data_IF_829351196519
#
_entry.id   IF_829351196519
#
_cell.length_a   1.000
_cell.length_b   1.000
_cell.length_c   1.000
_cell.angle_alpha   90.00
_cell.angle_beta   90.00
_cell.angle_gamma   90.00
#
_symmetry.space_group_name_H-M   'P 1'
#
loop_
_entity.id
_entity.type
_entity.pdbx_description
1 polymer ?
#
# COMPACT_ATOMS: atom_id res chain seq x y z
N UNK A 1 -4.11 22.58 11.46
CA UNK A 1 -3.74 21.50 10.07
C UNK A 1 -4.95 20.66 9.92
N UNK A 2 -5.09 20.73 8.03
CA UNK A 2 -5.84 19.79 7.97
C UNK A 2 -5.55 18.31 7.48
N UNK A 3 -6.20 17.43 8.37
CA UNK A 3 -6.10 16.11 8.56
C UNK A 3 -5.84 15.42 7.32
N UNK A 4 -6.15 15.79 6.20
CA UNK A 4 -6.05 14.89 4.89
C UNK A 4 -4.55 15.70 4.31
N UNK A 5 -3.78 16.85 5.12
CA UNK A 5 -2.09 17.17 4.23
C UNK A 5 -1.36 15.83 4.44
N UNK A 6 -1.63 15.23 5.80
CA UNK A 6 -0.53 14.15 6.48
C UNK A 6 -0.34 12.75 5.49
N UNK A 7 0.91 12.71 5.74
CA UNK A 7 1.32 11.52 5.65
C UNK A 7 1.17 10.43 6.07
N UNK A 8 0.22 9.16 5.82
CA UNK A 8 -0.64 8.50 6.79
C UNK A 8 0.13 7.19 6.14
N UNK A 9 0.77 5.98 7.41
CA UNK A 9 0.95 5.08 7.34
C UNK A 9 0.10 3.61 7.48
N UNK A 10 -0.02 2.15 7.55
CA UNK A 10 -0.82 1.18 8.15
C UNK A 10 0.00 0.15 8.02
N UNK A 11 -0.24 -1.07 8.42
CA UNK A 11 -0.26 -2.33 7.83
C UNK A 11 -1.25 -2.76 7.39
N UNK A 12 -1.52 -3.47 6.30
CA UNK A 12 -2.36 -3.91 5.42
C UNK A 12 -2.87 -5.08 5.32
N UNK A 13 -2.58 -6.44 5.72
CA UNK A 13 -2.12 -7.49 5.84
C UNK A 13 -2.67 -7.68 7.57
N UNK A 14 -3.08 -9.18 7.63
CA UNK A 14 -3.99 -9.09 8.89
C UNK A 14 -2.66 -9.11 10.08
N UNK A 15 -3.08 -8.76 11.26
CA UNK A 15 -2.40 -9.21 11.97
C UNK A 15 -1.82 -10.82 12.39
N UNK A 16 -0.65 -11.01 12.83
CA UNK A 16 -0.71 -12.36 13.20
C UNK A 16 1.15 -12.49 12.28
N UNK A 17 1.64 -14.33 12.48
CA UNK A 17 2.38 -14.70 11.67
C UNK A 17 2.02 -15.21 10.50
N UNK A 18 3.10 -14.38 8.99
CA UNK A 18 2.42 -14.86 7.82
C UNK A 18 4.03 -14.71 7.26
N UNK A 19 3.56 -15.25 5.73
CA UNK A 19 4.83 -15.00 4.38
C UNK A 19 5.30 -14.14 5.10
N UNK A 20 4.06 -12.88 4.75
CA UNK A 20 4.28 -11.64 3.99
C UNK A 20 3.45 -10.62 4.49
N UNK A 21 4.20 -9.13 4.63
CA UNK A 21 3.18 -8.50 5.55
C UNK A 21 3.70 -7.28 4.65
N UNK A 22 2.83 -6.08 4.55
CA UNK A 22 2.42 -5.39 3.11
C UNK A 22 2.43 -4.11 4.20
N UNK A 23 2.77 -2.87 4.23
CA UNK A 23 2.71 -1.66 4.97
C UNK A 23 2.59 -0.63 3.45
N UNK A 24 1.72 -0.06 3.60
CA UNK A 24 0.88 0.85 2.88
C UNK A 24 0.84 2.57 3.55
N UNK A 25 2.15 2.95 2.49
CA UNK A 25 2.02 5.14 2.83
C UNK A 25 1.58 5.94 1.78
N UNK A 26 0.63 6.91 2.38
CA UNK A 26 -0.09 7.40 1.49
C UNK A 26 0.00 9.03 1.74
N UNK A 27 0.12 9.92 0.56
CA UNK A 27 0.19 11.46 0.90
C UNK A 27 0.67 11.90 0.31
N UNK A 28 1.37 13.15 0.23
CA UNK A 28 1.92 13.93 -0.47
C UNK A 28 3.42 13.26 -0.43
N UNK A 29 3.89 13.03 0.99
CA UNK A 29 5.32 12.51 1.43
C UNK A 29 5.55 11.53 0.63
N UNK A 30 4.51 10.26 0.36
CA UNK A 30 5.16 9.09 0.58
C UNK A 30 6.08 8.27 -0.64
N UNK A 31 6.62 9.24 -1.07
CA UNK A 31 7.68 8.74 -1.81
C UNK A 31 9.22 8.74 -0.75
N UNK A 32 8.77 10.14 -0.37
CA UNK A 32 10.16 10.96 0.34
C UNK A 32 10.26 10.21 1.84
N UNK A 33 9.39 9.80 2.22
CA UNK A 33 9.20 8.47 3.66
C UNK A 33 9.75 7.38 3.07
N UNK A 34 8.96 7.04 1.99
CA UNK A 34 9.69 5.22 1.61
C UNK A 34 11.35 5.33 1.16
N UNK A 35 11.41 6.93 1.01
CA UNK A 35 12.96 6.97 0.10
C UNK A 35 13.76 6.75 1.15
N UNK A 36 13.56 6.94 2.75
CA UNK A 36 14.27 6.67 3.83
C UNK A 36 14.44 5.58 4.28
N UNK A 37 13.99 4.96 4.28
CA UNK A 37 13.49 3.43 4.65
C UNK A 37 13.92 2.24 3.63
N UNK A 38 13.87 2.81 2.21
CA UNK A 38 14.11 1.64 1.09
C UNK A 38 15.23 1.37 0.37
N UNK A 39 16.33 0.98 0.12
CA UNK A 39 17.23 0.96 -0.92
C UNK A 39 16.97 -0.02 -2.11
N UNK A 40 16.66 0.42 -3.37
CA UNK A 40 16.19 -0.54 -4.17
C UNK A 40 17.66 -0.87 -4.71
N UNK A 41 17.26 -2.29 -5.23
CA UNK A 41 18.80 -2.82 -5.61
C UNK A 41 18.42 -2.41 -7.07
N UNK A 42 19.52 -1.97 -7.71
CA UNK A 42 20.44 -1.74 -9.06
C UNK A 42 19.38 -0.20 -9.34
N UNK A 43 18.64 0.65 -8.14
CA UNK A 43 18.45 1.80 -8.66
C UNK A 43 18.78 2.56 -7.66
N UNK A 44 19.10 3.92 -7.76
CA UNK A 44 19.46 5.11 -6.79
C UNK A 44 18.73 5.10 -6.05
N UNK A 45 17.54 5.72 -6.21
CA UNK A 45 16.17 6.20 -5.46
C UNK A 45 14.69 5.59 -5.20
N UNK A 46 13.97 5.40 -4.44
CA UNK A 46 12.75 4.96 -4.83
C UNK A 46 11.86 5.83 -5.34
N UNK A 47 12.60 7.26 -6.20
CA UNK A 47 11.82 8.31 -6.97
C UNK A 47 12.09 7.87 -8.36
N UNK A 48 13.29 6.88 -8.87
CA UNK A 48 13.74 6.52 -9.74
C UNK A 48 12.89 5.30 -9.95
N UNK A 49 12.22 4.57 -9.35
CA UNK A 49 11.42 3.24 -9.98
C UNK A 49 10.27 3.56 -10.50
N UNK A 50 10.15 2.96 -11.67
CA UNK A 50 8.81 3.48 -12.45
C UNK A 50 7.42 2.89 -12.29
N UNK A 51 6.71 3.99 -11.98
CA UNK A 51 5.20 3.45 -11.70
C UNK A 51 4.61 1.88 -11.93
N UNK A 52 4.10 1.81 -10.66
CA UNK A 52 3.84 0.25 -10.04
C UNK A 52 4.59 -1.01 -10.94
N UNK A 53 6.30 -0.87 -10.87
CA UNK A 53 6.87 -1.25 -10.60
C UNK A 53 7.33 -1.95 -9.61
N UNK A 54 7.33 -3.78 -9.09
CA UNK A 54 7.68 -4.08 -8.30
C UNK A 54 9.59 -4.26 -8.41
N UNK A 55 10.15 -3.01 -7.22
CA UNK A 55 11.76 -3.31 -7.30
C UNK A 55 11.59 -3.78 -5.97
N UNK A 56 12.71 -4.53 -5.93
CA UNK A 56 13.35 -5.14 -5.24
C UNK A 56 14.32 -4.90 -4.41
N UNK A 57 14.78 -4.50 -2.56
CA UNK A 57 15.41 -4.21 -2.31
C UNK A 57 16.20 -4.02 -0.56
N UNK A 58 16.63 -3.50 -0.39
CA UNK A 58 16.82 -3.30 1.35
C UNK A 58 15.81 -2.32 2.22
N UNK A 59 14.92 -3.17 3.63
CA UNK A 59 13.91 -2.00 4.12
C UNK A 59 15.00 -1.75 5.30
N UNK A 60 15.27 -0.44 5.81
CA UNK A 60 15.67 0.05 6.63
C UNK A 60 14.84 0.19 8.30
N UNK A 61 15.25 0.05 9.30
CA UNK A 61 14.79 0.87 10.43
C UNK A 61 14.67 2.02 10.23
N UNK A 62 14.21 2.61 11.50
CA UNK A 62 14.30 4.06 12.03
C UNK A 62 15.90 4.85 12.02
N UNK A 63 16.64 3.98 12.45
CA UNK A 63 18.08 4.15 12.62
C UNK A 63 19.13 4.14 11.01
N UNK A 64 17.93 3.64 10.10
CA UNK A 64 18.81 3.67 8.78
C UNK A 64 19.47 2.32 8.77
N UNK A 65 19.24 1.53 10.16
CA UNK A 65 20.59 -0.03 9.82
C UNK A 65 19.14 -0.81 9.00
N UNK A 66 19.62 -2.13 7.86
CA UNK A 66 18.97 -2.81 7.64
C UNK A 66 18.56 -4.12 8.57
N UNK A 67 17.18 -3.84 8.29
CA UNK A 67 15.78 -4.79 9.25
C UNK A 67 15.38 -5.77 8.29
N UNK A 68 15.16 -5.89 6.85
CA UNK A 68 14.90 -6.98 6.16
C UNK A 68 14.95 -6.80 4.74
N UNK A 69 14.43 -7.44 3.91
CA UNK A 69 14.53 -7.19 2.29
C UNK A 69 13.08 -7.72 1.96
N UNK A 70 12.65 -6.81 0.65
CA UNK A 70 11.72 -6.69 0.46
C UNK A 70 11.27 -6.63 -0.90
N UNK A 71 9.86 -5.65 -1.13
CA UNK A 71 9.36 -5.19 -2.69
C UNK A 71 8.93 -3.92 -2.04
N UNK A 72 9.62 -3.03 -2.71
CA UNK A 72 8.64 -1.49 -3.06
C UNK A 72 8.25 -0.83 -4.33
N UNK A 73 6.80 -1.08 -4.33
CA UNK A 73 6.06 -0.49 -5.30
C UNK A 73 5.45 0.91 -5.01
N UNK A 74 5.62 1.69 -6.23
CA UNK A 74 5.52 3.56 -6.01
C UNK A 74 4.10 3.48 -7.13
N UNK A 75 2.69 4.17 -6.40
CA UNK A 75 1.72 4.51 -7.34
C UNK A 75 1.85 6.38 -7.11
N UNK A 76 1.95 7.14 -8.46
CA UNK A 76 1.75 8.23 -8.41
C UNK A 76 0.19 8.87 -8.66
N UNK A 77 -0.32 9.71 -7.96
CA UNK A 77 -1.13 10.29 -7.74
C UNK A 77 -1.59 10.75 -9.55
N UNK A 78 -2.74 10.66 -10.22
CA UNK A 78 -4.04 10.07 -9.28
C UNK A 78 -3.93 9.01 -9.44
N UNK A 79 -2.99 8.20 -9.86
CA UNK A 79 -3.38 6.14 -10.47
C UNK A 79 -3.15 5.52 -9.25
N UNK A 80 -3.73 5.80 -8.26
CA UNK A 80 -3.12 5.09 -6.97
C UNK A 80 -4.54 4.87 -6.33
N UNK A 81 -4.84 3.95 -5.06
CA UNK A 81 -6.00 3.44 -4.86
C UNK A 81 -6.79 4.76 -3.94
N UNK A 82 -5.93 5.47 -3.33
CA UNK A 82 -6.16 6.80 -2.50
C UNK A 82 -6.77 7.66 -3.27
N UNK A 83 -5.57 8.12 -4.44
CA UNK A 83 -5.90 8.98 -5.60
C UNK A 83 -4.59 9.95 -4.74
N UNK A 84 -3.94 9.80 -3.78
CA UNK A 84 -2.44 10.59 -3.36
C UNK A 84 -1.52 9.79 -4.37
N UNK A 85 0.00 10.64 -3.81
CA UNK A 85 0.81 9.06 -4.12
C UNK A 85 1.16 8.33 -3.34
N UNK A 86 1.35 7.12 -3.53
CA UNK A 86 1.31 5.73 -2.17
C UNK A 86 2.47 5.40 -2.77
N UNK A 87 2.63 4.69 -1.78
CA UNK A 87 3.62 3.53 -1.69
C UNK A 87 3.15 2.36 -0.89
N UNK A 88 3.62 0.92 -1.61
CA UNK A 88 3.68 -0.26 -0.93
C UNK A 88 4.86 -0.80 -0.60
N UNK A 89 5.03 -1.29 0.57
CA UNK A 89 6.57 -2.13 0.88
C UNK A 89 6.16 -3.41 1.46
N UNK A 90 6.54 -4.54 0.35
CA UNK A 90 6.44 -6.01 0.93
C UNK A 90 7.09 -6.30 2.09
N UNK A 91 7.27 -6.54 2.92
CA UNK A 91 8.44 -7.56 3.81
C UNK A 91 8.07 -9.33 4.65
N UNK A 92 8.85 -9.64 4.95
CA UNK A 92 8.51 -11.20 5.58
C UNK A 92 7.31 -10.52 6.76
N UNK A 93 6.77 -11.54 7.00
CA UNK A 93 5.56 -11.52 7.86
C UNK A 93 5.67 -11.60 9.05
N UNK A 94 6.68 -11.72 9.79
CA UNK A 94 6.88 -11.88 11.22
C UNK A 94 6.40 -10.63 11.61
N UNK A 95 5.90 -10.46 13.10
CA UNK A 95 5.51 -9.39 13.82
C UNK A 95 6.51 -8.28 14.23
N UNK A 96 7.92 -8.80 14.40
CA UNK A 96 8.70 -7.64 15.07
C UNK A 96 9.24 -7.24 13.78
N UNK A 97 9.46 -7.97 12.51
CA UNK A 97 9.64 -7.25 11.07
C UNK A 97 8.64 -5.75 10.52
N UNK A 98 7.20 -6.53 10.81
CA UNK A 98 6.07 -5.86 10.24
C UNK A 98 5.94 -4.42 11.33
N UNK A 99 6.48 -4.62 12.64
CA UNK A 99 6.45 -3.53 13.18
C UNK A 99 7.35 -2.75 13.00
N UNK A 100 9.19 -3.15 13.00
CA UNK A 100 9.44 -2.31 12.71
C UNK A 100 9.51 -1.23 11.60
N UNK A 101 9.43 -1.98 10.32
CA UNK A 101 9.02 -1.31 9.06
C UNK A 101 8.00 -0.39 8.99
N UNK A 102 6.93 -0.72 9.73
CA UNK A 102 5.82 0.29 10.31
C UNK A 102 6.38 1.78 11.08
N UNK A 103 7.19 1.32 12.61
CA UNK A 103 7.84 2.40 12.88
C UNK A 103 8.61 3.14 11.99
N UNK A 104 9.62 2.92 11.33
CA UNK A 104 10.41 3.13 10.82
C UNK A 104 9.76 4.26 9.50
N UNK A 105 8.55 3.76 9.21
CA UNK A 105 7.81 5.31 8.15
C UNK A 105 7.28 6.54 9.06
N UNK A 106 6.78 5.76 10.32
CA UNK A 106 6.32 7.08 11.46
C UNK A 106 7.49 8.07 11.88
N UNK A 107 8.67 7.15 12.22
CA UNK A 107 9.82 7.95 12.14
C UNK A 107 10.49 9.19 10.99
N UNK A 108 10.05 8.51 10.05
CA UNK A 108 10.46 9.60 8.63
C UNK A 108 9.44 10.44 8.76
N UNK A 109 8.21 10.46 9.44
CA UNK A 109 7.07 11.54 8.99
C UNK A 109 5.85 11.21 8.45
N UNK A 110 5.37 9.64 8.26
CA UNK A 110 4.26 9.17 8.17
C UNK A 110 3.33 9.33 9.61
N UNK A 111 1.98 9.56 9.59
CA UNK A 111 1.53 9.10 10.76
C UNK A 111 0.85 7.97 10.55
N UNK A 112 0.29 7.35 12.21
CA UNK A 112 -0.26 5.82 12.31
C UNK A 112 -2.12 6.33 11.13
N UNK A 113 -2.04 5.61 10.41
CA UNK A 113 -3.71 5.67 9.68
C UNK A 113 -4.38 5.17 10.58
N UNK A 114 -5.90 5.84 10.57
CA UNK A 114 -7.00 5.51 11.37
C UNK A 114 -7.46 4.38 10.71
N UNK A 115 -8.49 3.74 11.15
CA UNK A 115 -9.28 2.70 10.29
C UNK A 115 -10.17 3.18 9.72
N UNK A 116 -9.82 2.50 8.54
CA UNK A 116 -10.99 3.08 6.99
C UNK A 116 -10.23 4.61 6.45
N UNK A 117 -9.04 4.93 6.95
CA UNK A 117 -8.69 6.20 6.59
C UNK A 117 -8.23 5.87 5.16
N UNK A 118 -7.54 5.29 4.66
CA UNK A 118 -7.35 5.42 2.72
C UNK A 118 -8.36 4.91 2.13
N UNK A 119 -9.86 4.15 2.25
CA UNK A 119 -10.50 4.31 2.01
C UNK A 119 -11.59 5.39 2.03
N UNK A 120 -11.88 6.42 3.30
CA UNK A 120 -12.17 7.76 3.03
C UNK A 120 -11.19 8.78 1.78
N UNK A 121 -10.20 8.40 2.00
CA UNK A 121 -9.09 9.40 1.25
C UNK A 121 -9.71 8.73 -0.23
N UNK A 122 -9.71 7.53 -0.53
CA UNK A 122 -10.10 7.38 -1.82
C UNK A 122 -11.49 8.27 -2.14
N UNK A 123 -12.57 7.76 -1.11
CA UNK A 123 -14.06 8.67 -1.53
C UNK A 123 -13.62 10.38 -1.49
N UNK A 124 -12.81 10.90 -0.57
CA UNK A 124 -12.76 12.09 -0.59
C UNK A 124 -11.93 12.52 -2.34
N UNK A 125 -10.97 12.09 -2.52
CA UNK A 125 -10.65 12.30 -4.08
C UNK A 125 -11.17 11.54 -5.12
N UNK A 126 -12.53 11.13 -4.72
CA UNK A 126 -13.20 10.97 -6.19
C UNK A 126 -12.75 9.76 -7.14
N UNK A 127 -11.84 8.62 -5.86
CA UNK A 127 -11.78 7.67 -6.65
C UNK A 127 -12.96 6.45 -6.04
N UNK A 128 -13.70 6.27 -5.41
CA UNK A 128 -14.86 5.72 -5.03
C UNK A 128 -15.98 6.42 -4.77
N UNK A 129 -16.85 5.75 -5.17
CA UNK A 129 -18.52 6.74 -4.22
C UNK A 129 -18.83 5.62 -3.41
N UNK A 130 -19.75 6.20 -2.46
CA UNK A 130 -19.93 5.83 -1.06
C UNK A 130 -20.11 4.60 -0.76
N UNK A 131 -21.25 4.11 -1.83
CA UNK A 131 -21.45 2.78 -2.08
C UNK A 131 -20.30 1.49 -1.85
N UNK A 132 -19.58 2.30 -3.00
CA UNK A 132 -18.18 1.32 -3.47
C UNK A 132 -17.53 1.83 -1.88
N UNK A 133 -16.92 2.56 -1.12
CA UNK A 133 -16.54 2.73 0.05
C UNK A 133 -16.94 1.74 1.31
N UNK A 134 -18.59 2.04 1.37
CA UNK A 134 -19.06 0.91 2.55
C UNK A 134 -18.74 -0.56 1.76
N UNK A 135 -18.66 -0.92 0.57
CA UNK A 135 -18.55 -2.32 0.26
C UNK A 135 -17.59 -2.91 0.41
N UNK A 136 -16.45 -1.52 0.44
CA UNK A 136 -15.02 -2.20 0.79
C UNK A 136 -14.99 -2.27 2.60
N UNK A 137 -15.74 -1.75 3.17
CA UNK A 137 -15.67 -1.77 4.52
C UNK A 137 -16.05 -3.43 4.93
N UNK A 138 -17.73 -3.42 4.10
CA UNK A 138 -18.46 -4.43 4.42
C UNK A 138 -17.53 -5.67 3.82
N UNK A 139 -16.48 -5.92 3.00
CA UNK A 139 -15.39 -6.99 2.53
C UNK A 139 -14.91 -6.97 3.11
N UNK A 140 -13.64 -6.71 4.30
CA UNK A 140 -13.05 -6.54 5.64
C UNK A 140 -13.90 -7.30 6.75
N UNK A 141 -15.15 -6.54 6.93
CA UNK A 141 -15.62 -7.27 8.11
C UNK A 141 -16.66 -8.44 7.86
N UNK A 142 -16.33 -8.66 6.70
CA UNK A 142 -17.50 -10.03 6.12
C UNK A 142 -16.28 -11.33 6.92
N UNK A 143 -17.11 -12.42 7.77
CA UNK A 143 -17.13 -13.48 8.57
C UNK A 143 -17.28 -14.62 7.70
N UNK A 144 -18.23 -14.62 6.92
CA UNK A 144 -19.29 -15.28 6.24
C UNK A 144 -19.01 -15.46 4.64
N UNK A 145 -18.98 -16.71 4.12
CA UNK A 145 -19.12 -16.35 2.20
C UNK A 145 -20.17 -16.13 2.22
N UNK A 146 -21.09 -16.26 2.85
CA UNK A 146 -22.30 -15.19 2.31
C UNK A 146 -22.42 -13.85 2.19
N UNK A 147 -21.92 -13.38 3.64
CA UNK A 147 -21.59 -11.99 3.37
C UNK A 147 -20.27 -11.09 2.22
N UNK A 148 -18.91 -12.10 2.25
CA UNK A 148 -18.22 -11.70 0.92
C UNK A 148 -18.78 -11.78 -0.52
N UNK A 149 -20.12 -12.99 -1.08
CA UNK A 149 -20.48 -12.80 -1.82
C UNK A 149 -21.52 -11.60 -2.09
N UNK A 150 -21.78 -10.86 -0.78
CA UNK A 150 -22.66 -9.62 -0.92
C UNK A 150 -22.48 -8.73 -1.00
N UNK A 151 -21.07 -8.42 -0.56
CA UNK A 151 -19.78 -7.65 -0.62
C UNK A 151 -19.25 -7.46 -1.71
N UNK A 152 -19.23 -8.18 -2.32
CA UNK A 152 -18.13 -8.67 -3.66
C UNK A 152 -18.80 -8.27 -4.38
N UNK A 153 -20.07 -8.07 -4.81
CA UNK A 153 -21.11 -7.94 -5.94
C UNK A 153 -21.11 -6.36 -5.91
N UNK A 154 -20.90 -5.80 -4.81
CA UNK A 154 -20.66 -4.18 -5.08
C UNK A 154 -19.37 -3.13 -5.76
N UNK A 155 -18.07 -4.46 -5.68
CA UNK A 155 -17.16 -3.34 -5.87
C UNK A 155 -16.52 -4.20 -7.25
N UNK A 156 -17.38 -5.19 -7.81
CA UNK A 156 -16.93 -6.00 -9.02
C UNK A 156 -17.68 -4.87 -10.61
N UNK A 157 -18.41 -3.82 -10.25
CA UNK A 157 -18.77 -2.89 -11.20
C UNK A 157 -17.67 -1.91 -11.63
N UNK A 158 -16.63 -1.58 -10.97
CA UNK A 158 -16.00 -0.89 -12.02
C UNK A 158 -14.98 -0.70 -12.90
N UNK A 159 -14.99 -2.43 -12.86
CA UNK A 159 -13.68 -2.87 -14.14
C UNK A 159 -13.42 -2.47 -15.39
N UNK A 160 -15.10 -1.63 -16.01
CA UNK A 160 -15.27 -1.96 -17.05
C UNK A 160 -14.54 -0.84 -18.30
N UNK A 161 -13.45 -0.85 -17.72
CA UNK A 161 -12.81 0.34 -18.49
C UNK A 161 -11.35 -0.01 -18.81
N UNK A 162 -11.26 -1.01 -19.58
CA UNK A 162 -9.80 -1.38 -20.46
C UNK A 162 -8.64 -1.06 -20.37
N UNK A 163 -8.09 -2.41 -19.85
CA UNK A 163 -7.02 -2.62 -20.73
C UNK A 163 -6.16 -4.20 -21.40
N UNK A 164 -6.55 -4.78 -22.11
CA UNK A 164 -6.12 -5.64 -22.77
C UNK A 164 -4.92 -5.40 -22.78
N UNK A 165 -3.88 -6.08 -22.81
CA UNK A 165 -2.50 -6.14 -23.00
C UNK A 165 -1.21 -6.22 -21.74
N UNK A 166 -1.21 -7.47 -21.33
CA UNK A 166 -0.07 -7.83 -20.49
C UNK A 166 0.35 -9.40 -20.99
N UNK A 167 1.06 -9.43 -22.14
CA UNK A 167 1.79 -10.97 -22.35
C UNK A 167 3.07 -11.17 -21.32
N UNK A 168 2.53 -11.77 -20.30
CA UNK A 168 3.01 -12.61 -19.55
C UNK A 168 4.27 -13.32 -20.65
N UNK A 169 5.75 -13.36 -21.06
CA UNK A 169 6.26 -14.52 -21.63
C UNK A 169 6.79 -15.71 -20.39
N UNK A 170 6.13 -16.66 -20.65
CA UNK A 170 7.04 -17.47 -19.59
C UNK A 170 8.20 -18.07 -20.02
N UNK A 171 9.74 -17.30 -20.01
CA UNK A 171 10.60 -18.49 -20.77
C UNK A 171 10.54 -19.64 -19.91
N UNK A 172 10.74 -20.92 -20.26
CA UNK A 172 11.22 -21.60 -19.63
C UNK A 172 12.82 -22.28 -20.35
N UNK A 173 13.40 -21.97 -19.27
CA UNK A 173 14.71 -22.50 -19.56
C UNK A 173 15.87 -22.72 -18.36
#
# INVERSE_FOLDING_TARGET
>A
MNPLSSTIAAVLTPRGRGGIAVIRISGNDAVSVAGRMFVPAGKKTVDEIPERYAAFGDILDSDGVPCDTGICTVFRAPKSFTGENMVEISCHGGISVTETVLLAAIAHGAVMADAGEFTKRAFLNGKLSLTEAEAVGGLIDADTTEKMKLSGGAVAVTSAGRSRDCPIPFSTS
#
